data_IF_484947845474
#
_entry.id   IF_484947845474
#
_cell.length_a   1.000
_cell.length_b   1.000
_cell.length_c   1.000
_cell.angle_alpha   90.00
_cell.angle_beta   90.00
_cell.angle_gamma   90.00
#
_symmetry.space_group_name_H-M   'P 1'
#
loop_
_entity.id
_entity.type
_entity.pdbx_description
1 polymer ?
#
# COMPACT_ATOMS: atom_id res chain seq x y z
N UNK A 1 12.77 16.32 -9.19
CA UNK A 1 12.73 15.50 -8.08
C UNK A 1 13.40 13.75 -8.70
N UNK A 2 13.94 13.04 -8.14
CA UNK A 2 13.70 11.73 -9.13
C UNK A 2 12.75 10.74 -9.22
N UNK A 3 12.74 10.22 -10.00
CA UNK A 3 11.73 8.95 -10.43
C UNK A 3 12.45 7.62 -8.89
N UNK A 4 11.36 7.14 -8.33
CA UNK A 4 11.68 6.09 -7.44
C UNK A 4 10.74 4.81 -7.43
N UNK A 5 11.14 3.51 -7.24
CA UNK A 5 10.42 2.71 -8.23
C UNK A 5 10.54 1.62 -7.06
N UNK A 6 9.35 0.47 -7.02
CA UNK A 6 9.49 -0.75 -6.43
C UNK A 6 9.41 -2.04 -7.46
N UNK A 7 10.32 -3.14 -7.77
CA UNK A 7 9.99 -3.97 -8.65
C UNK A 7 9.19 -5.23 -7.64
N UNK A 8 8.66 -6.08 -8.48
CA UNK A 8 8.15 -6.74 -7.98
C UNK A 8 8.14 -8.11 -9.31
N UNK A 9 7.97 -9.58 -8.71
CA UNK A 9 7.81 -10.87 -9.27
C UNK A 9 6.29 -10.86 -9.41
N UNK A 10 5.92 -11.04 -10.56
CA UNK A 10 4.54 -11.41 -11.12
C UNK A 10 4.12 -12.43 -11.25
N UNK A 11 3.17 -12.91 -10.06
CA UNK A 11 2.84 -14.52 -10.07
C UNK A 11 1.97 -14.86 -11.12
N UNK A 12 0.40 -13.74 -11.75
CA UNK A 12 -0.18 -13.97 -12.51
C UNK A 12 -0.27 -12.72 -13.60
N UNK A 13 -0.34 -13.22 -14.41
CA UNK A 13 -0.97 -11.82 -15.59
C UNK A 13 -2.42 -11.02 -15.04
N UNK A 14 -3.57 -12.08 -15.00
CA UNK A 14 -4.53 -11.91 -14.68
C UNK A 14 -4.36 -10.66 -13.57
N UNK A 15 -3.58 -11.28 -11.95
CA UNK A 15 -3.56 -10.75 -10.96
C UNK A 15 -2.70 -9.18 -11.05
N UNK A 16 -1.73 -9.06 -11.96
CA UNK A 16 -1.36 -8.30 -12.90
C UNK A 16 -2.10 -7.08 -13.04
N UNK A 17 -3.18 -7.42 -14.24
CA UNK A 17 -4.01 -6.33 -14.79
C UNK A 17 -5.18 -5.93 -13.35
N UNK A 18 -5.29 -6.68 -12.47
CA UNK A 18 -6.01 -6.26 -11.47
C UNK A 18 -5.28 -4.77 -10.31
N UNK A 19 -4.38 -5.24 -10.23
CA UNK A 19 -2.96 -4.83 -9.46
C UNK A 19 -2.73 -3.28 -10.28
N UNK A 20 -2.98 -3.40 -11.40
CA UNK A 20 -3.06 -2.35 -12.54
C UNK A 20 -3.88 -1.08 -12.56
N UNK A 21 -5.21 -1.92 -12.63
CA UNK A 21 -6.18 -1.24 -12.52
C UNK A 21 -6.70 -0.45 -11.27
N UNK A 22 -6.38 -1.29 -10.27
CA UNK A 22 -6.30 -0.58 -8.42
C UNK A 22 -5.20 0.88 -8.88
N UNK A 23 -4.00 0.53 -8.85
CA UNK A 23 -2.95 1.09 -8.80
C UNK A 23 -3.45 2.88 -10.10
N UNK A 24 -3.84 2.75 -11.36
CA UNK A 24 -3.94 3.46 -11.58
C UNK A 24 -5.71 4.03 -11.74
N UNK A 25 -6.64 3.91 -10.65
CA UNK A 25 -7.23 4.26 -9.74
C UNK A 25 -6.98 5.12 -8.75
N UNK A 26 -6.05 4.79 -8.15
CA UNK A 26 -5.55 5.29 -6.87
C UNK A 26 -4.80 6.64 -7.56
N UNK A 27 -3.90 6.63 -9.45
CA UNK A 27 -3.26 7.55 -9.39
C UNK A 27 -3.99 8.40 -9.84
N UNK A 28 -4.94 8.20 -10.19
CA UNK A 28 -6.05 9.32 -11.19
C UNK A 28 -6.62 10.16 -9.72
N UNK A 29 -7.25 9.17 -8.59
CA UNK A 29 -7.36 10.12 -7.05
C UNK A 29 -6.35 10.98 -6.57
N UNK A 30 -5.31 10.35 -6.94
CA UNK A 30 -4.21 11.19 -6.24
C UNK A 30 -4.02 12.88 -7.14
N UNK A 31 -4.32 12.31 -8.39
CA UNK A 31 -4.02 13.85 -9.64
C UNK A 31 -5.02 14.75 -9.38
N UNK A 32 -6.13 14.34 -9.32
CA UNK A 32 -7.77 14.87 -9.09
C UNK A 32 -7.77 15.43 -7.65
N UNK A 33 -7.28 14.77 -6.61
CA UNK A 33 -8.01 15.42 -5.26
C UNK A 33 -8.95 14.51 -4.93
N UNK A 34 -9.84 13.94 -6.14
CA UNK A 34 -10.95 12.89 -5.67
C UNK A 34 -11.33 11.52 -5.19
N UNK A 35 -11.15 11.41 -3.39
CA UNK A 35 -10.90 10.19 -3.54
C UNK A 35 -12.62 9.91 -2.64
N UNK A 36 -12.91 8.60 -3.48
CA UNK A 36 -13.96 7.97 -3.00
C UNK A 36 -14.44 7.21 -1.67
N UNK A 37 -15.21 6.51 -1.11
CA UNK A 37 -15.64 5.32 0.29
C UNK A 37 -14.84 4.52 -0.20
N UNK A 38 -14.41 3.18 0.96
CA UNK A 38 -13.84 2.01 1.08
C UNK A 38 -14.92 1.09 -0.07
N UNK A 39 -15.82 1.01 0.03
CA UNK A 39 -16.87 0.28 -1.20
C UNK A 39 -16.52 0.53 -2.28
N UNK A 40 -15.89 1.89 -3.07
CA UNK A 40 -15.37 1.90 -4.40
C UNK A 40 -14.18 0.85 -4.33
N UNK A 41 -13.31 1.49 -3.24
CA UNK A 41 -11.73 0.96 -3.06
C UNK A 41 -11.96 -0.62 -3.22
N UNK A 42 -12.57 -1.24 -2.47
CA UNK A 42 -12.98 -2.45 -2.49
C UNK A 42 -13.22 -2.87 -3.37
N UNK A 43 -14.02 -2.68 -4.67
CA UNK A 43 -14.72 -3.52 -6.22
C UNK A 43 -13.28 -3.61 -6.42
N UNK A 44 -12.08 -3.23 -6.61
CA UNK A 44 -10.60 -3.30 -7.11
C UNK A 44 -9.95 -4.71 -6.41
N UNK A 45 -10.81 -5.45 -5.02
CA UNK A 45 -9.98 -6.53 -4.71
C UNK A 45 -11.02 -7.36 -4.77
N UNK A 46 -10.46 -8.27 -5.18
CA UNK A 46 -11.70 -9.80 -5.07
C UNK A 46 -11.17 -10.51 -3.85
N UNK A 47 -12.39 -11.81 -3.37
CA UNK A 47 -11.80 -12.22 -2.33
C UNK A 47 -10.72 -12.94 -1.83
N UNK A 48 -9.85 -12.83 -2.33
CA UNK A 48 -8.40 -13.53 -2.33
C UNK A 48 -7.52 -12.76 -2.34
N UNK A 49 -7.95 -11.31 -2.68
CA UNK A 49 -6.71 -9.83 -2.61
C UNK A 49 -7.47 -9.36 -1.43
N UNK A 50 -8.31 -9.50 -1.00
CA UNK A 50 -8.79 -9.31 0.54
C UNK A 50 -8.68 -9.96 1.56
N UNK A 51 -8.69 -10.87 1.60
CA UNK A 51 -7.78 -11.96 2.23
C UNK A 51 -6.48 -11.54 2.74
N UNK A 52 -5.53 -11.05 2.28
CA UNK A 52 -4.51 -10.36 2.66
C UNK A 52 -4.25 -9.61 3.34
N UNK A 53 -6.06 -8.48 4.03
CA UNK A 53 -5.54 -7.76 4.77
C UNK A 53 -6.29 -8.50 6.22
N UNK A 54 -5.67 -7.17 7.43
CA UNK A 54 -5.63 -7.70 8.81
C UNK A 54 -7.34 -7.01 8.68
N UNK A 55 -8.41 -7.42 8.72
CA UNK A 55 -9.80 -7.50 9.51
C UNK A 55 -9.60 -7.64 11.16
N UNK A 56 -9.59 -6.41 12.04
CA UNK A 56 -9.11 -6.39 13.24
C UNK A 56 -11.11 -6.59 13.72
N UNK A 57 -11.44 -7.97 14.83
CA UNK A 57 -12.30 -7.42 15.38
C UNK A 57 -12.57 -5.69 16.51
N UNK A 58 -13.51 -5.68 16.49
CA UNK A 58 -13.93 -4.30 17.66
C UNK A 58 -12.67 -4.66 18.79
N UNK A 59 -12.75 -5.56 19.43
CA UNK A 59 -11.85 -6.11 20.39
C UNK A 59 -10.34 -6.00 20.73
N UNK A 60 -9.82 -6.37 19.45
CA UNK A 60 -8.76 -6.74 18.79
C UNK A 60 -7.80 -5.25 18.17
N UNK A 61 -8.94 -4.37 17.79
CA UNK A 61 -8.71 -2.61 17.50
C UNK A 61 -8.47 -1.82 18.69
N UNK A 62 -9.23 -2.51 19.95
CA UNK A 62 -9.46 -1.72 21.09
C UNK A 62 -8.38 -2.11 22.22
N UNK A 63 -7.66 -3.41 21.42
CA UNK A 63 -6.37 -4.07 22.77
C UNK A 63 -5.35 -3.28 22.02
N UNK A 64 -5.02 -2.92 20.91
CA UNK A 64 -3.98 -2.62 19.83
C UNK A 64 -4.48 -1.05 20.16
N UNK A 65 -5.38 -0.20 20.33
CA UNK A 65 -5.47 1.30 20.57
C UNK A 65 -5.20 1.32 22.19
N UNK A 66 -4.97 0.49 23.27
CA UNK A 66 -4.58 0.07 24.33
C UNK A 66 -3.17 0.54 24.70
N UNK A 67 -2.75 -0.36 23.45
CA UNK A 67 -1.11 -0.71 23.39
C UNK A 67 0.00 0.46 23.01
N UNK A 68 -0.96 1.09 21.95
CA UNK A 68 -0.73 2.51 21.27
C UNK A 68 -0.64 4.07 22.05
N UNK A 69 -2.02 3.81 22.99
CA UNK A 69 -1.82 4.84 23.41
C UNK A 69 -0.69 4.79 25.19
N UNK A 70 -0.82 3.81 25.53
CA UNK A 70 0.11 3.66 26.69
C UNK A 70 1.92 3.37 26.25
N UNK A 71 2.10 3.09 24.90
CA UNK A 71 3.42 3.51 24.12
C UNK A 71 3.85 5.23 24.07
N UNK A 72 4.84 5.37 24.36
CA UNK A 72 5.39 6.97 24.69
C UNK A 72 5.78 7.06 22.45
N UNK A 73 5.23 8.33 22.15
CA UNK A 73 5.36 8.82 21.34
C UNK A 73 6.51 8.71 20.23
N UNK A 74 7.69 9.04 21.31
CA UNK A 74 8.65 8.70 20.73
C UNK A 74 9.14 6.74 20.00
N UNK A 75 8.63 5.91 20.89
CA UNK A 75 9.06 4.77 20.55
C UNK A 75 7.53 4.00 19.68
N UNK A 76 6.43 4.55 19.29
CA UNK A 76 5.50 4.06 18.41
C UNK A 76 6.16 2.93 17.26
N UNK A 77 6.81 4.74 16.60
CA UNK A 77 7.05 3.96 15.16
C UNK A 77 8.06 2.63 14.85
N UNK A 78 9.00 2.44 15.97
CA UNK A 78 9.45 0.88 16.35
C UNK A 78 9.04 0.04 17.14
N UNK A 79 8.07 -0.29 17.65
CA UNK A 79 7.80 -0.54 19.05
C UNK A 79 7.30 -1.88 18.31
N UNK A 80 7.92 -3.58 18.46
CA UNK A 80 7.66 -4.70 17.87
C UNK A 80 5.99 -4.72 18.08
N UNK A 81 5.53 -4.39 19.36
CA UNK A 81 4.00 -4.72 19.98
C UNK A 81 2.77 -3.79 19.31
N UNK A 82 3.76 -2.70 18.45
CA UNK A 82 2.36 -2.24 17.75
C UNK A 82 2.40 -2.42 16.38
N UNK A 83 3.56 -3.08 15.84
CA UNK A 83 3.18 -3.93 14.73
C UNK A 83 2.11 -5.00 14.20
N UNK A 84 1.37 -4.62 13.25
CA UNK A 84 0.52 -5.30 12.97
C UNK A 84 0.50 -5.27 11.10
N UNK A 85 -0.41 -6.72 10.89
CA UNK A 85 -0.30 -6.52 9.10
C UNK A 85 -1.21 -4.66 8.90
N UNK A 86 -1.01 -4.98 7.53
CA UNK A 86 -2.12 -3.78 7.17
C UNK A 86 -3.34 -3.84 7.19
N UNK A 87 -4.03 -3.54 7.55
CA UNK A 87 -5.65 -3.19 7.39
C UNK A 87 -5.93 -2.44 6.22
N UNK A 88 -6.58 -2.68 5.30
CA UNK A 88 -7.02 -2.29 4.19
C UNK A 88 -7.42 -0.51 4.08
N UNK A 89 -7.93 0.19 5.23
CA UNK A 89 -8.38 1.11 5.16
C UNK A 89 -7.07 1.93 5.21
N UNK A 90 -5.98 1.86 6.45
CA UNK A 90 -4.61 2.12 6.20
C UNK A 90 -3.86 2.25 5.08
N UNK A 91 -4.01 1.24 4.13
CA UNK A 91 -3.67 1.18 3.04
C UNK A 91 -3.79 2.05 1.85
N UNK A 92 -4.94 2.44 1.66
CA UNK A 92 -5.61 3.50 1.43
C UNK A 92 -5.27 5.03 1.65
N UNK A 93 -5.64 4.71 3.18
CA UNK A 93 -4.85 6.19 3.39
C UNK A 93 -3.57 6.67 3.35
N UNK A 94 -2.59 5.73 3.52
CA UNK A 94 -1.39 5.70 3.30
C UNK A 94 -1.37 6.18 1.84
N UNK A 95 -1.76 5.80 1.02
CA UNK A 95 -1.59 6.26 -0.77
C UNK A 95 -2.40 7.69 -0.93
N UNK A 96 -3.55 7.79 0.13
CA UNK A 96 -4.56 9.16 0.13
C UNK A 96 -3.11 10.56 0.50
N UNK A 97 -2.42 9.95 2.05
CA UNK A 97 -1.68 11.17 2.80
C UNK A 97 -0.36 11.29 2.08
N UNK A 98 0.71 10.14 1.69
CA UNK A 98 1.60 10.00 1.31
C UNK A 98 2.13 11.20 0.26
N UNK A 99 2.99 11.90 0.70
CA UNK A 99 3.87 12.65 -0.60
C UNK A 99 4.87 12.25 -1.46
N UNK A 100 3.73 12.28 -2.42
CA UNK A 100 4.32 11.46 -3.83
C UNK A 100 3.29 11.25 -5.06
N UNK A 101 3.98 11.50 -6.15
CA UNK A 101 3.42 11.38 -7.24
C UNK A 101 3.25 9.76 -7.38
N UNK A 102 2.27 9.07 -7.57
CA UNK A 102 2.35 8.01 -8.25
C UNK A 102 2.22 8.28 -10.29
N UNK A 103 3.52 7.20 -10.33
CA UNK A 103 3.61 7.74 -11.85
C UNK A 103 3.15 6.51 -12.66
N UNK A 104 2.83 4.97 -12.23
CA UNK A 104 2.17 4.14 -12.88
C UNK A 104 2.85 2.38 -12.60
N UNK A 105 2.52 1.65 -13.19
CA UNK A 105 2.58 0.34 -13.21
C UNK A 105 2.84 -0.19 -14.13
N UNK A 106 4.15 -1.13 -14.66
CA UNK A 106 4.06 -1.34 -16.27
C UNK A 106 5.10 -2.54 -15.85
N UNK A 107 4.70 -3.84 -16.73
CA UNK A 107 5.50 -4.91 -17.01
C UNK A 107 6.69 -4.31 -17.89
N UNK A 108 8.00 -4.67 -16.90
CA UNK A 108 9.90 -4.98 -17.67
C UNK A 108 10.00 -5.79 -18.69
N UNK A 109 9.52 -7.17 -17.70
CA UNK A 109 9.32 -8.51 -18.54
C UNK A 109 8.54 -9.60 -17.84
N UNK A 110 8.68 -10.74 -18.94
CA UNK A 110 7.32 -11.79 -18.62
C UNK A 110 7.47 -11.88 -17.08
N UNK A 111 7.76 -11.81 -16.10
CA UNK A 111 7.81 -12.24 -14.76
C UNK A 111 8.28 -11.12 -13.88
N UNK A 112 8.83 -9.69 -14.31
CA UNK A 112 8.97 -8.52 -13.69
C UNK A 112 7.88 -7.69 -13.98
N UNK A 113 7.28 -7.03 -12.45
CA UNK A 113 6.81 -5.86 -12.70
C UNK A 113 7.42 -4.46 -12.49
N UNK A 114 7.17 -3.33 -12.01
CA UNK A 114 7.80 -2.08 -12.07
C UNK A 114 6.84 -1.13 -11.44
N UNK A 115 6.22 -0.44 -10.51
CA UNK A 115 5.62 0.28 -9.68
C UNK A 115 6.78 1.49 -9.43
N UNK A 116 6.38 2.54 -10.87
CA UNK A 116 7.11 3.92 -10.70
C UNK A 116 6.40 5.30 -9.76
N UNK A 117 7.06 5.52 -8.69
CA UNK A 117 6.43 7.18 -7.88
C UNK A 117 7.40 8.06 -8.22
N UNK A 118 7.07 9.37 -7.98
CA UNK A 118 7.64 10.34 -7.42
C UNK A 118 7.53 10.83 -6.00
N UNK A 119 8.63 10.72 -5.16
CA UNK A 119 8.29 11.90 -3.86
C UNK A 119 8.80 13.28 -4.07
N UNK A 120 7.41 14.04 -3.28
CA UNK A 120 8.09 15.17 -3.19
C UNK A 120 9.39 15.65 -2.10
N UNK A 121 9.19 15.02 -1.63
CA UNK A 121 10.54 15.56 -0.24
C UNK A 121 10.55 14.02 0.39
N UNK A 122 11.67 13.76 1.66
CA UNK A 122 12.08 13.08 2.26
C UNK A 122 10.98 13.94 4.19
N UNK A 123 10.40 13.21 4.84
CA UNK A 123 9.79 12.02 4.86
C UNK A 123 8.74 11.90 3.37
N UNK A 124 8.48 11.08 2.88
CA UNK A 124 6.96 10.31 1.85
C UNK A 124 5.56 10.10 2.13
N UNK A 125 6.04 9.56 3.25
CA UNK A 125 4.96 7.98 3.56
C UNK A 125 5.50 6.66 3.43
N UNK A 126 6.94 6.34 3.21
CA UNK A 126 7.38 5.50 2.93
C UNK A 126 6.60 4.25 1.42
N UNK A 127 6.99 3.16 1.18
CA UNK A 127 6.47 2.37 0.74
C UNK A 127 5.40 1.45 0.64
N UNK A 128 5.77 1.08 2.63
CA UNK A 128 4.77 0.33 2.89
C UNK A 128 3.42 -0.32 1.96
N UNK A 129 2.56 0.98 2.08
CA UNK A 129 1.28 0.74 1.60
C UNK A 129 1.26 -0.31 -0.12
N UNK A 130 2.37 0.54 -0.93
CA UNK A 130 2.78 0.41 -2.40
C UNK A 130 2.92 -1.54 -2.49
N UNK A 131 3.90 -1.91 -1.24
CA UNK A 131 4.50 -3.17 -1.08
C UNK A 131 2.89 -4.12 -0.87
N UNK A 132 2.23 -3.61 0.11
CA UNK A 132 1.15 -3.67 0.98
C UNK A 132 -0.40 -4.47 -0.54
N UNK A 133 -0.25 -3.53 -1.18
CA UNK A 133 -1.16 -3.35 -1.88
C UNK A 133 -0.24 -4.77 -3.27
N UNK A 134 0.57 -4.62 -3.69
CA UNK A 134 1.13 -5.30 -4.99
C UNK A 134 1.03 -7.14 -3.91
N UNK A 135 1.43 -7.19 -2.83
CA UNK A 135 1.31 -8.48 -1.83
C UNK A 135 0.35 -8.79 -1.49
N UNK A 136 -1.09 -7.92 -1.89
CA UNK A 136 -2.61 -8.33 -1.62
C UNK A 136 -2.86 -9.21 -3.04
N UNK A 137 -1.93 -8.87 -4.17
CA UNK A 137 -2.57 -9.40 -5.48
C UNK A 137 -1.71 -10.89 -5.69
N UNK A 138 -0.98 -11.22 -4.76
CA UNK A 138 -0.13 -12.62 -4.75
C UNK A 138 1.11 -12.24 -5.16
N UNK A 139 1.75 -10.83 -6.15
CA UNK A 139 3.01 -11.13 -6.25
C UNK A 139 4.02 -10.33 -5.07
N UNK A 140 5.74 -10.50 -5.60
CA UNK A 140 6.43 -10.64 -4.37
C UNK A 140 7.14 -9.21 -4.75
N UNK A 141 6.93 -8.45 -3.88
CA UNK A 141 8.29 -7.13 -4.06
C UNK A 141 9.40 -7.90 -3.88
N UNK A 142 10.70 -7.35 -4.97
CA UNK A 142 11.65 -7.61 -4.67
C UNK A 142 12.85 -6.79 -4.44
N UNK A 143 12.31 -5.46 -5.33
CA UNK A 143 13.57 -4.27 -4.95
C UNK A 143 12.24 -3.11 -4.31
N UNK A 144 13.35 -2.34 -3.42
CA UNK A 144 12.67 -1.11 -3.10
C UNK A 144 13.26 0.06 -3.18
N UNK A 145 13.01 1.11 -3.19
CA UNK A 145 14.14 2.39 -3.02
C UNK A 145 14.47 2.48 -1.45
N UNK A 146 15.99 3.03 -2.10
CA UNK A 146 16.82 2.77 -0.86
C UNK A 146 16.07 4.39 -0.03
N UNK A 147 16.10 4.29 1.53
CA UNK A 147 15.18 4.99 2.53
C UNK A 147 16.47 6.07 3.00
#
# INVERSE_FOLDING_TARGET
MATNFLEFEISSGDRFLHAVAALDALQQAKTSGSWQDDEYWLGFFDKEARSSFWWPTPEEQEDWYKRWTATPPSRRATDPALQTPWDFGSMIDAFKNGDYDLLGCEQISGSLGRLNFRPHGWPYGGVGCMRALLESFGHRVVQEPDA
#
